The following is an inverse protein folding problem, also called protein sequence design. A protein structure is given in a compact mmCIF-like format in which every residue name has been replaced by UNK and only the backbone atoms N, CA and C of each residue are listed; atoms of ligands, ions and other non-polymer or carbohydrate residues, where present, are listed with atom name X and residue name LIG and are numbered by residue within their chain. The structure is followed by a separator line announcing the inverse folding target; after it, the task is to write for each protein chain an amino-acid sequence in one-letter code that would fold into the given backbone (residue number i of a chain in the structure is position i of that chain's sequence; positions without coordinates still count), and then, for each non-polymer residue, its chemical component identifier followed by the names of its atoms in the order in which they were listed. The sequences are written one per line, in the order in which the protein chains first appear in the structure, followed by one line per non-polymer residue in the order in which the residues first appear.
data_IF_237020706293
#
_entry.id   IF_237020706293
#
_cell.length_a   1.000
_cell.length_b   1.000
_cell.length_c   1.000
_cell.angle_alpha   90.00
_cell.angle_beta   90.00
_cell.angle_gamma   90.00
#
_symmetry.space_group_name_H-M   'P 1'
#
loop_
_entity.id
_entity.type
_entity.pdbx_description
1 polymer ?
#
# COMPACT_ATOMS: atom_id res chain seq x y z
N UNK A 1 32.49 -18.03 -6.18
CA UNK A 1 32.00 -18.97 -7.20
C UNK A 1 31.25 -19.34 -6.42
N UNK A 2 30.80 -18.99 -4.94
CA UNK A 2 30.13 -19.72 -3.87
C UNK A 2 28.94 -19.38 -3.52
N UNK A 3 28.59 -18.17 -3.43
CA UNK A 3 27.51 -17.95 -3.29
C UNK A 3 26.02 -17.75 -3.68
N UNK A 4 26.11 -17.98 -5.55
CA UNK A 4 24.96 -19.08 -6.16
C UNK A 4 24.47 -19.47 -6.08
N UNK A 5 25.30 -21.02 -5.60
CA UNK A 5 24.38 -22.44 -5.36
C UNK A 5 23.90 -22.20 -4.19
N UNK A 6 24.24 -21.51 -3.35
CA UNK A 6 22.91 -21.29 -1.98
C UNK A 6 21.88 -20.54 -2.25
N UNK A 7 21.73 -19.50 -3.15
CA UNK A 7 20.18 -18.86 -3.10
C UNK A 7 19.78 -19.96 -4.19
N UNK A 8 19.76 -20.59 -5.33
CA UNK A 8 19.46 -21.87 -5.91
C UNK A 8 18.67 -22.72 -5.22
N UNK A 9 19.63 -23.35 -4.06
CA UNK A 9 18.85 -24.56 -3.53
C UNK A 9 17.70 -23.67 -2.87
N UNK A 10 18.20 -23.07 -2.43
CA UNK A 10 16.84 -21.96 -1.02
C UNK A 10 15.68 -21.86 -1.93
N UNK A 11 15.75 -21.29 -2.85
CA UNK A 11 14.80 -20.89 -3.91
C UNK A 11 14.42 -22.33 -4.34
N UNK A 12 14.89 -23.66 -4.94
CA UNK A 12 14.31 -24.70 -5.53
C UNK A 12 13.73 -25.82 -4.13
N UNK A 13 13.78 -25.41 -3.06
CA UNK A 13 13.29 -26.11 -1.86
C UNK A 13 11.92 -24.79 -1.17
N UNK A 14 12.05 -24.05 -1.44
CA UNK A 14 10.72 -23.03 -1.24
C UNK A 14 9.76 -23.30 -2.55
N UNK A 15 10.59 -23.48 -4.04
CA UNK A 15 9.56 -23.75 -4.79
C UNK A 15 8.75 -25.04 -4.53
N UNK A 16 9.34 -26.29 -4.06
CA UNK A 16 8.82 -27.57 -3.72
C UNK A 16 7.73 -27.35 -2.40
N UNK A 17 8.45 -26.93 -1.28
CA UNK A 17 7.09 -26.16 -0.79
C UNK A 17 6.02 -25.38 -0.98
N UNK A 18 6.24 -24.50 -1.56
CA UNK A 18 5.10 -24.16 -2.68
C UNK A 18 4.34 -24.88 -3.27
N UNK A 19 4.69 -25.67 -3.89
CA UNK A 19 3.69 -26.81 -4.90
C UNK A 19 3.05 -28.10 -3.72
N UNK A 20 3.75 -28.23 -2.45
CA UNK A 20 2.45 -28.97 -1.71
C UNK A 20 2.22 -28.31 -0.61
N UNK A 21 1.92 -27.46 -0.90
CA UNK A 21 0.81 -26.41 0.00
C UNK A 21 0.10 -24.99 -0.19
N UNK A 22 0.21 -25.17 -2.31
CA UNK A 22 -0.82 -24.64 -3.10
C UNK A 22 -2.25 -24.13 -2.53
N UNK A 23 -2.62 -25.15 -1.78
CA UNK A 23 -4.12 -25.25 -1.47
C UNK A 23 -4.43 -24.07 -0.44
N UNK A 24 -3.43 -24.16 0.27
CA UNK A 24 -3.49 -22.95 2.25
C UNK A 24 -2.96 -21.51 0.69
N UNK A 25 -2.09 -21.52 -0.06
CA UNK A 25 -1.86 -20.11 -0.45
C UNK A 25 -3.29 -19.62 -1.47
N UNK A 26 -3.90 -20.79 -2.25
CA UNK A 26 -4.97 -20.32 -2.81
C UNK A 26 -6.11 -20.10 -1.95
N UNK A 27 -6.31 -20.13 -0.65
CA UNK A 27 -7.05 -20.21 0.05
C UNK A 27 -6.64 -18.64 0.75
N UNK A 28 -5.98 -17.99 1.18
CA UNK A 28 -5.54 -17.60 1.73
C UNK A 28 -5.56 -15.85 0.69
N UNK A 29 -5.39 -16.07 -1.07
CA UNK A 29 -5.45 -14.94 -1.70
C UNK A 29 -7.21 -14.95 -2.11
N UNK A 30 -7.65 -16.19 -1.95
CA UNK A 30 -9.31 -16.28 -1.81
C UNK A 30 -10.12 -15.18 -0.88
N UNK A 31 -9.51 -15.58 0.61
CA UNK A 31 -10.40 -14.93 1.48
C UNK A 31 -9.61 -13.45 1.98
N UNK A 32 -8.17 -13.22 0.92
CA UNK A 32 -8.27 -11.33 0.85
C UNK A 32 -8.55 -10.91 -0.39
N UNK A 33 -9.02 -11.83 -1.11
CA UNK A 33 -9.95 -11.14 -2.43
C UNK A 33 -11.38 -10.85 -2.08
N UNK A 34 -11.73 -12.11 -0.93
CA UNK A 34 -13.13 -11.44 -0.43
C UNK A 34 -13.25 -10.78 0.59
N UNK A 35 -12.34 -10.72 1.17
CA UNK A 35 -12.26 -9.15 2.48
C UNK A 35 -11.93 -7.92 1.64
N UNK A 36 -10.97 -8.09 0.90
CA UNK A 36 -11.04 -6.85 -0.66
C UNK A 36 -12.14 -6.29 -0.62
N UNK A 37 -13.09 -6.85 -1.55
CA UNK A 37 -14.64 -6.96 -2.02
C UNK A 37 -15.32 -6.74 -1.27
N UNK A 38 -15.58 -7.05 0.13
CA UNK A 38 -16.79 -6.94 1.29
C UNK A 38 -16.53 -5.20 1.66
N UNK A 39 -15.21 -4.52 1.71
CA UNK A 39 -14.47 -4.02 2.20
C UNK A 39 -14.41 -2.42 1.01
N UNK A 40 -14.79 -3.02 -0.50
CA UNK A 40 -14.91 -2.13 -1.73
C UNK A 40 -16.34 -1.88 -1.51
N UNK A 41 -17.34 -3.03 -1.31
CA UNK A 41 -18.71 -2.54 -0.97
C UNK A 41 -18.92 -1.67 -0.21
N UNK A 42 -18.21 -1.26 0.84
CA UNK A 42 -18.66 -0.51 1.90
C UNK A 42 -18.33 1.26 1.97
N UNK A 43 -17.07 1.54 0.23
CA UNK A 43 -16.40 2.42 -0.01
C UNK A 43 -16.78 3.01 -0.90
N UNK A 44 -18.09 2.80 -1.98
CA UNK A 44 -18.37 3.33 -2.80
C UNK A 44 -18.91 4.45 -2.52
N UNK A 45 -17.90 5.85 -2.42
CA UNK A 45 -18.61 6.83 -2.76
C UNK A 45 -18.97 7.47 -3.85
N UNK A 46 -20.26 7.70 -3.90
CA UNK A 46 -20.26 8.35 -5.65
C UNK A 46 -20.47 9.81 -5.13
N UNK A 47 -19.51 10.53 -6.47
CA UNK A 47 -19.28 12.07 -6.61
C UNK A 47 -20.45 12.23 -7.86
N UNK A 48 -21.00 13.35 -7.61
CA UNK A 48 -22.12 14.21 -8.67
C UNK A 48 -21.38 15.63 -8.66
N UNK A 49 -21.29 16.33 -9.65
CA UNK A 49 -20.98 17.85 -10.09
C UNK A 49 -22.13 18.19 -10.87
N UNK A 50 -22.38 19.54 -10.49
CA UNK A 50 -22.90 20.25 -11.39
C UNK A 50 -23.01 21.93 -11.98
N UNK A 51 -22.68 21.81 -12.88
CA UNK A 51 -21.94 23.09 -13.52
C UNK A 51 -23.54 23.89 -14.35
N UNK A 52 -23.78 24.87 -13.48
CA UNK A 52 -24.48 26.08 -13.57
C UNK A 52 -23.37 27.67 -14.65
N UNK A 53 -24.45 27.35 -15.88
CA UNK A 53 -23.78 29.05 -16.47
C UNK A 53 -24.12 29.83 -16.47
N UNK A 54 -23.73 30.60 -16.17
CA UNK A 54 -24.75 32.11 -16.65
C UNK A 54 -24.48 32.93 -17.32
N UNK A 55 -25.22 34.04 -17.97
CA UNK A 55 -25.34 34.71 -18.80
C UNK A 55 -24.58 35.78 -18.72
N UNK A 56 -23.37 35.82 -19.43
CA UNK A 56 -22.56 36.93 -19.59
C UNK A 56 -23.30 38.04 -19.69
N UNK A 57 -23.58 38.62 -18.43
CA UNK A 57 -24.13 39.95 -18.03
C UNK A 57 -23.79 41.15 -18.61
N UNK A 58 -22.03 41.19 -18.78
CA UNK A 58 -21.72 42.45 -19.48
C UNK A 58 -21.77 42.40 -20.65
N UNK A 59 -21.50 40.76 -21.60
CA UNK A 59 -21.69 41.16 -22.97
C UNK A 59 -23.31 41.70 -23.48
N UNK A 60 -24.46 40.52 -22.85
CA UNK A 60 -25.48 41.40 -23.04
C UNK A 60 -25.81 42.77 -22.75
N UNK A 61 -25.11 43.33 -21.53
CA UNK A 61 -25.90 44.66 -21.08
C UNK A 61 -25.06 45.18 -22.73
N UNK A 62 -24.02 45.44 -22.97
CA UNK A 62 -23.51 45.66 -24.24
C UNK A 62 -23.88 45.87 -25.18
N UNK A 63 -24.42 44.36 -25.30
CA UNK A 63 -25.21 44.41 -26.78
C UNK A 63 -26.17 45.61 -26.93
N UNK A 64 -27.12 45.42 -25.80
CA UNK A 64 -28.39 46.66 -25.18
C UNK A 64 -27.92 47.78 -25.42
N UNK A 65 -27.05 48.16 -24.86
CA UNK A 65 -26.71 49.35 -24.85
C UNK A 65 -27.27 49.84 -22.91
N UNK A 66 -27.17 49.07 -22.23
CA UNK A 66 -27.18 49.37 -20.85
C UNK A 66 -26.50 48.61 -20.04
N UNK A 67 -26.18 49.19 -18.72
CA UNK A 67 -25.50 49.26 -17.37
C UNK A 67 -25.40 48.09 -17.53
N UNK A 68 -24.37 47.09 -17.15
CA UNK A 68 -23.89 45.75 -16.76
C UNK A 68 -24.66 45.57 -14.99
N UNK A 69 -25.38 44.64 -14.42
CA UNK A 69 -25.89 43.92 -13.30
C UNK A 69 -24.64 43.32 -13.44
N UNK A 70 -23.90 43.27 -12.20
CA UNK A 70 -23.34 42.09 -11.48
C UNK A 70 -23.61 40.99 -10.45
N UNK A 71 -23.40 39.99 -10.81
CA UNK A 71 -23.82 39.04 -9.91
C UNK A 71 -22.31 38.80 -8.85
N UNK A 72 -22.74 38.96 -7.93
CA UNK A 72 -21.55 38.71 -6.79
C UNK A 72 -21.30 37.38 -6.53
N UNK A 73 -20.79 36.73 -7.06
CA UNK A 73 -20.83 34.96 -6.99
C UNK A 73 -19.34 34.39 -5.94
N UNK A 74 -18.98 35.61 -5.81
CA UNK A 74 -18.06 35.31 -4.09
C UNK A 74 -18.98 35.43 -3.06
N UNK A 75 -20.11 35.87 -3.15
CA UNK A 75 -20.67 35.90 -1.77
C UNK A 75 -22.00 34.99 -1.91
N UNK A 76 -22.59 34.40 -2.79
CA UNK A 76 -23.41 33.33 -3.37
C UNK A 76 -22.75 31.96 -2.99
N UNK A 77 -21.27 31.92 -3.42
CA UNK A 77 -20.75 30.86 -3.28
C UNK A 77 -20.10 30.79 -1.57
N UNK A 78 -19.97 31.82 -0.75
CA UNK A 78 -19.70 31.87 0.89
C UNK A 78 -21.33 31.19 1.18
N UNK A 79 -22.26 31.92 0.89
CA UNK A 79 -23.47 31.60 1.41
C UNK A 79 -24.02 30.07 1.09
N UNK A 80 -23.74 29.42 -0.14
CA UNK A 80 -24.35 28.23 -0.55
C UNK A 80 -23.35 27.01 0.37
N UNK A 81 -21.81 27.77 0.40
CA UNK A 81 -21.27 26.76 1.42
C UNK A 81 -21.63 26.49 2.99
N UNK A 82 -22.33 27.73 3.48
CA UNK A 82 -22.43 27.49 5.03
C UNK A 82 -23.75 26.94 4.76
N UNK A 83 -24.37 27.18 4.08
CA UNK A 83 -25.79 26.45 3.45
C UNK A 83 -25.53 25.10 3.78
N UNK A 84 -24.95 24.42 2.81
CA UNK A 84 -23.82 23.02 2.77
C UNK A 84 -23.76 22.37 4.14
N UNK A 85 -22.66 23.45 4.55
CA UNK A 85 -21.93 22.87 6.26
C UNK A 85 -23.37 22.83 7.22
N UNK A 86 -24.08 23.60 6.97
CA UNK A 86 -25.41 23.39 8.25
C UNK A 86 -26.25 22.30 8.01
N UNK A 87 -26.08 21.95 6.68
CA UNK A 87 -27.22 20.80 6.32
C UNK A 87 -26.27 19.25 6.56
N UNK A 88 -24.95 19.00 6.91
CA UNK A 88 -24.02 18.35 7.26
C UNK A 88 -24.32 17.45 5.58
N UNK A 89 -24.13 18.24 4.74
CA UNK A 89 -23.66 17.81 3.42
C UNK A 89 -21.95 17.50 3.08
N UNK A 90 -21.58 16.88 2.45
CA UNK A 90 -20.71 16.62 2.46
C UNK A 90 -19.92 16.74 0.51
N UNK A 91 -19.86 18.38 0.80
CA UNK A 91 -20.11 18.85 -0.79
C UNK A 91 -18.48 20.22 -0.97
N UNK A 92 -18.80 20.72 -1.99
CA UNK A 92 -17.90 21.27 -2.37
C UNK A 92 -18.95 22.80 -3.54
N UNK A 93 -18.47 24.13 -3.28
CA UNK A 93 -18.84 24.91 -4.29
C UNK A 93 -17.92 25.91 -4.77
N UNK A 94 -17.82 25.69 -5.44
CA UNK A 94 -16.90 27.10 -6.56
C UNK A 94 -17.53 27.79 -7.68
N UNK A 95 -17.05 28.59 -7.75
CA UNK A 95 -17.22 29.86 -8.78
C UNK A 95 -16.03 29.76 -9.85
N UNK A 96 -16.02 30.28 -10.85
CA UNK A 96 -15.18 30.99 -12.06
C UNK A 96 -15.96 32.37 -12.40
N UNK A 97 -15.69 33.47 -11.70
CA UNK A 97 -15.63 34.36 -12.51
C UNK A 97 -15.67 35.02 -14.06
N UNK A 98 -14.67 34.15 -14.47
CA UNK A 98 -14.11 34.49 -15.41
C UNK A 98 -15.44 33.76 -16.79
N UNK A 99 -15.77 32.86 -16.79
CA UNK A 99 -16.57 32.12 -17.66
C UNK A 99 -18.32 31.97 -17.25
N UNK A 100 -18.26 32.66 -15.54
CA UNK A 100 -19.81 32.91 -15.42
C UNK A 100 -20.29 31.70 -15.27
N UNK A 101 -19.74 30.92 -14.23
CA UNK A 101 -19.86 29.87 -13.80
C UNK A 101 -19.76 29.27 -12.33
N UNK A 102 -20.92 28.30 -11.84
CA UNK A 102 -20.77 27.88 -10.87
C UNK A 102 -21.12 26.21 -10.50
N UNK A 103 -19.86 25.75 -10.24
CA UNK A 103 -19.75 24.22 -9.95
C UNK A 103 -20.40 23.74 -8.22
N UNK A 104 -21.04 22.89 -8.88
CA UNK A 104 -21.55 22.26 -7.10
C UNK A 104 -21.06 20.75 -7.06
N UNK A 105 -20.49 20.39 -6.42
CA UNK A 105 -19.78 19.03 -6.39
C UNK A 105 -20.26 18.47 -4.90
N UNK A 106 -21.09 16.90 -4.88
CA UNK A 106 -21.45 16.51 -3.83
C UNK A 106 -21.50 15.00 -3.94
N UNK A 107 -20.81 14.63 -2.73
CA UNK A 107 -20.53 13.25 -1.93
C UNK A 107 -21.55 12.67 -1.13
N UNK A 108 -21.72 11.28 -1.85
CA UNK A 108 -22.97 10.46 -0.93
C UNK A 108 -22.80 8.79 -1.41
N UNK A 109 -23.27 8.50 -0.53
CA UNK A 109 -23.44 6.95 -0.65
C UNK A 109 -23.90 6.14 -1.39
N UNK A 110 -25.03 7.03 -2.50
CA UNK A 110 -25.72 6.46 -3.70
C UNK A 110 -26.07 7.44 -4.41
N UNK A 111 -25.76 7.30 -5.86
CA UNK A 111 -26.69 7.75 -7.20
C UNK A 111 -27.85 8.63 -7.30
N UNK A 112 -28.75 8.31 -6.45
CA UNK A 112 -30.20 8.95 -6.48
C UNK A 112 -30.25 10.05 -5.51
N UNK A 113 -29.26 9.71 -4.47
CA UNK A 113 -29.31 10.54 -3.09
C UNK A 113 -28.55 12.19 -3.63
N UNK A 114 -27.44 11.69 -4.51
CA UNK A 114 -26.45 12.74 -4.97
C UNK A 114 -27.39 13.67 -5.86
N UNK A 115 -27.93 13.15 -6.84
CA UNK A 115 -28.63 13.93 -7.85
C UNK A 115 -29.61 14.35 -7.59
N UNK A 116 -30.58 14.04 -6.43
CA UNK A 116 -31.57 14.49 -5.75
C UNK A 116 -31.06 15.96 -4.65
N UNK A 117 -30.11 16.05 -4.12
CA UNK A 117 -29.04 16.71 -3.16
C UNK A 117 -28.90 17.96 -4.26
N UNK A 118 -27.70 17.60 -5.56
CA UNK A 118 -27.95 18.56 -6.71
C UNK A 118 -29.11 18.96 -7.59
N UNK A 119 -29.51 18.40 -7.19
CA UNK A 119 -31.03 19.03 -7.74
C UNK A 119 -31.59 19.99 -6.84
N UNK A 120 -31.84 19.96 -5.35
CA UNK A 120 -31.69 20.81 -4.37
C UNK A 120 -30.77 22.02 -4.65
N UNK A 121 -29.71 21.42 -4.54
CA UNK A 121 -28.44 23.04 -4.40
C UNK A 121 -28.42 23.94 -5.52
N UNK A 122 -28.55 22.92 -6.86
CA UNK A 122 -28.80 24.01 -8.34
C UNK A 122 -30.56 25.07 -8.01
N UNK A 123 -31.59 24.22 -7.54
CA UNK A 123 -32.40 25.02 -6.94
C UNK A 123 -32.08 26.22 -6.05
N UNK A 124 -31.36 26.21 -5.37
CA UNK A 124 -30.93 27.39 -3.93
C UNK A 124 -30.02 27.99 -4.48
N UNK A 125 -29.35 27.86 -5.36
CA UNK A 125 -27.92 28.51 -6.09
C UNK A 125 -28.75 29.63 -7.06
N UNK A 126 -29.51 29.07 -7.91
CA UNK A 126 -30.73 29.87 -8.75
C UNK A 126 -31.49 31.21 -8.19
N UNK A 127 -31.68 30.38 -6.67
CA UNK A 127 -32.63 31.08 -6.07
C UNK A 127 -32.23 32.93 -5.81
N UNK A 128 -31.17 32.06 -4.88
CA UNK A 128 -30.20 32.99 -4.60
C UNK A 128 -29.48 34.54 -5.25
N UNK A 129 -29.39 33.74 -6.44
CA UNK A 129 -29.12 34.40 -7.76
C UNK A 129 -29.86 35.80 -8.37
N UNK A 130 -31.24 34.82 -8.60
CA UNK A 130 -32.72 35.82 -8.64
C UNK A 130 -32.48 36.74 -7.62
N UNK A 131 -32.82 36.39 -6.35
CA UNK A 131 -33.02 37.27 -5.29
C UNK A 131 -32.19 39.06 -5.24
N UNK A 132 -30.76 38.29 -6.18
CA UNK A 132 -29.66 39.16 -5.95
C UNK A 132 -30.02 40.23 -7.61
N UNK A 133 -30.60 39.61 -7.93
CA UNK A 133 -30.43 40.04 -9.31
C UNK A 133 -31.55 40.98 -9.97
N UNK A 134 -32.95 40.08 -9.80
CA UNK A 134 -34.14 40.93 -9.93
C UNK A 134 -34.53 42.39 -9.38
N UNK A 135 -33.83 42.56 -8.42
CA UNK A 135 -34.07 43.80 -7.77
C UNK A 135 -33.36 44.97 -8.50
N UNK A 136 -32.05 44.68 -8.81
CA UNK A 136 -31.08 45.56 -8.95
C UNK A 136 -32.33 45.68 -10.57
N UNK A 137 -32.34 45.13 -11.54
CA UNK A 137 -33.40 45.33 -12.68
C UNK A 137 -34.43 45.70 -12.70
N UNK A 138 -35.56 45.56 -11.87
CA UNK A 138 -36.05 45.96 -11.62
C UNK A 138 -36.44 47.39 -10.96
N UNK A 139 -35.47 47.94 -10.09
CA UNK A 139 -34.89 49.38 -9.80
C UNK A 139 -34.75 50.04 -11.41
N UNK A 140 -33.97 49.57 -12.30
CA UNK A 140 -33.28 50.04 -13.26
C UNK A 140 -34.89 50.38 -13.91
N UNK A 141 -35.20 49.17 -14.24
CA UNK A 141 -36.67 49.61 -15.15
C UNK A 141 -37.44 50.41 -14.65
N UNK A 142 -38.20 50.55 -13.42
CA UNK A 142 -38.91 51.73 -12.52
C UNK A 142 -38.41 52.97 -12.94
N UNK A 143 -37.09 53.05 -12.96
CA UNK A 143 -36.19 54.48 -12.83
C UNK A 143 -36.05 55.22 -13.99
N UNK A 144 -36.41 53.68 -15.62
CA UNK A 144 -36.55 54.18 -16.88
C UNK A 144 -37.63 54.50 -16.77
N UNK A 145 -39.13 53.63 -16.67
CA UNK A 145 -40.28 54.36 -16.64
C UNK A 145 -40.79 55.83 -15.87
N UNK A 146 -40.28 55.96 -14.53
CA UNK A 146 -40.51 57.37 -14.41
C UNK A 146 -39.67 58.51 -14.95
N UNK A 147 -38.49 58.14 -15.59
CA UNK A 147 -37.93 59.27 -16.47
C UNK A 147 -38.65 59.38 -18.07
N UNK A 148 -39.56 58.26 -18.35
CA UNK A 148 -40.16 58.41 -19.49
C UNK A 148 -41.81 59.24 -19.35
N UNK A 149 -42.02 59.10 -17.81
CA UNK A 149 -43.37 59.34 -17.70
C UNK A 149 -42.93 61.14 -17.56
N UNK A 150 -41.71 61.40 -16.69
CA UNK A 150 -41.55 62.67 -16.17
C UNK A 150 -41.16 63.60 -17.45
N UNK A 151 -40.70 63.22 -18.57
CA UNK A 151 -40.47 63.22 -20.31
C UNK A 151 -42.11 63.83 -20.57
N UNK A 152 -42.53 62.63 -20.26
CA UNK A 152 -44.13 63.07 -21.47
C UNK A 152 -44.75 64.13 -20.08
N UNK A 153 -44.72 64.27 -18.95
CA UNK A 153 -45.37 65.41 -18.42
C UNK A 153 -45.11 66.70 -19.22
N UNK A 154 -43.58 66.74 -19.14
CA UNK A 154 -42.98 67.69 -19.59
C UNK A 154 -43.62 68.23 -20.73
N UNK A 155 -43.80 67.35 -21.82
CA UNK A 155 -44.11 67.88 -22.68
C UNK A 155 -45.75 67.78 -23.02
N UNK A 156 -46.05 67.52 -22.59
CA UNK A 156 -47.41 67.96 -22.27
C UNK A 156 -47.85 69.55 -21.48
N UNK A 157 -47.38 69.86 -20.33
CA UNK A 157 -47.47 71.04 -20.19
C UNK A 157 -46.74 72.22 -21.00
N UNK A 158 -45.82 71.86 -21.87
CA UNK A 158 -45.55 72.50 -22.83
C UNK A 158 -46.30 72.50 -24.08
N UNK A 159 -47.28 71.87 -24.33
CA UNK A 159 -48.47 71.87 -25.15
C UNK A 159 -49.30 72.76 -24.85
N UNK A 160 -49.85 73.09 -23.64
CA UNK A 160 -50.53 73.99 -23.34
C UNK A 160 -50.02 75.42 -22.92
N UNK A 161 -48.91 75.73 -23.44
CA UNK A 161 -47.80 76.59 -23.70
C UNK A 161 -48.64 78.01 -24.51
N UNK A 162 -49.21 77.44 -25.77
CA UNK A 162 -49.07 78.11 -26.87
C UNK A 162 -47.93 77.88 -27.83
N UNK A 163 -47.96 78.86 -29.27
CA UNK A 163 -47.11 78.62 -30.49
C UNK A 163 -45.82 79.74 -30.34
N UNK A 164 -45.30 79.58 -29.29
CA UNK A 164 -43.66 80.08 -29.13
C UNK A 164 -42.87 79.36 -29.80
N UNK A 165 -41.89 79.93 -30.60
CA UNK A 165 -41.07 79.44 -31.33
C UNK A 165 -39.69 78.64 -30.17
N UNK A 166 -39.81 79.31 -28.93
CA UNK A 166 -39.08 78.94 -27.98
C UNK A 166 -39.38 77.59 -27.20
N UNK A 167 -40.33 77.51 -26.92
CA UNK A 167 -41.50 76.47 -26.49
C UNK A 167 -41.50 75.48 -27.59
N UNK A 168 -41.67 75.38 -28.83
CA UNK A 168 -41.54 74.86 -30.04
C UNK A 168 -40.23 73.95 -30.08
N UNK A 169 -38.66 74.76 -30.06
CA UNK A 169 -38.00 73.90 -30.09
C UNK A 169 -37.16 73.62 -28.65
N UNK A 170 -37.70 73.60 -27.31
CA UNK A 170 -37.70 72.95 -26.52
C UNK A 170 -38.33 71.69 -26.83
N UNK A 171 -39.49 71.56 -27.03
CA UNK A 171 -40.64 70.85 -27.33
C UNK A 171 -39.58 69.47 -28.37
N UNK A 172 -39.32 69.97 -29.27
CA UNK A 172 -38.80 69.09 -30.05
C UNK A 172 -37.30 68.34 -29.71
N UNK A 173 -36.47 69.03 -28.41
CA UNK A 173 -36.01 68.52 -27.90
C UNK A 173 -35.89 67.37 -26.97
N UNK A 174 -37.28 67.76 -26.12
CA UNK A 174 -38.00 66.54 -25.29
C UNK A 174 -38.21 65.52 -26.09
N UNK A 175 -39.00 65.84 -27.03
CA UNK A 175 -39.04 64.61 -27.89
C UNK A 175 -38.47 63.84 -28.28
N UNK A 176 -36.91 64.24 -28.74
CA UNK A 176 -35.43 63.50 -28.80
C UNK A 176 -35.20 62.96 -27.72
N UNK A 177 -35.72 63.39 -26.68
CA UNK A 177 -34.97 62.70 -25.00
C UNK A 177 -35.81 61.66 -24.56
N UNK A 178 -37.13 62.05 -25.19
CA UNK A 178 -38.22 60.74 -24.74
C UNK A 178 -38.05 59.94 -25.94
N UNK A 179 -37.55 59.90 -27.30
CA UNK A 179 -37.11 58.72 -28.14
C UNK A 179 -36.66 57.48 -27.34
N UNK A 180 -34.87 58.48 -26.82
CA UNK A 180 -34.41 57.88 -26.29
C UNK A 180 -34.32 56.93 -25.06
N UNK A 181 -35.26 57.92 -24.43
CA UNK A 181 -35.48 57.01 -23.05
C UNK A 181 -37.07 55.88 -23.38
N UNK A 182 -37.31 55.96 -24.02
CA UNK A 182 -38.12 54.85 -24.59
C UNK A 182 -37.34 53.73 -24.86
N UNK A 183 -36.39 53.61 -26.13
CA UNK A 183 -35.34 53.22 -26.55
C UNK A 183 -34.56 52.40 -25.22
N UNK A 184 -34.25 53.41 -24.21
CA UNK A 184 -33.71 52.79 -23.10
C UNK A 184 -34.73 51.57 -22.05
N UNK A 185 -35.53 52.12 -22.05
CA UNK A 185 -36.78 51.16 -21.29
C UNK A 185 -36.85 50.08 -22.52
N UNK A 186 -36.84 49.93 -23.41
CA UNK A 186 -37.08 48.86 -24.25
C UNK A 186 -35.82 48.01 -24.10
N UNK A 187 -34.75 48.55 -24.11
CA UNK A 187 -33.37 47.67 -24.23
C UNK A 187 -33.34 47.12 -22.85
N UNK A 188 -33.69 47.55 -21.36
CA UNK A 188 -33.66 47.37 -19.73
C UNK A 188 -34.56 46.18 -19.84
N UNK A 189 -36.07 46.09 -20.82
CA UNK A 189 -36.75 44.95 -20.53
C UNK A 189 -36.70 43.95 -21.05
N UNK A 190 -35.74 43.88 -22.54
CA UNK A 190 -35.06 43.14 -23.12
C UNK A 190 -33.72 42.65 -22.63
N UNK A 191 -32.83 43.41 -21.87
CA UNK A 191 -31.57 42.68 -21.14
C UNK A 191 -32.70 42.16 -19.84
N UNK A 192 -33.62 42.25 -18.99
CA UNK A 192 -34.07 41.60 -18.13
C UNK A 192 -34.92 40.25 -18.59
N UNK A 193 -35.50 40.38 -19.45
CA UNK A 193 -35.94 38.77 -19.98
C UNK A 193 -34.59 38.19 -20.03
N UNK A 194 -33.60 38.30 -21.22
CA UNK A 194 -32.57 37.30 -21.92
C UNK A 194 -31.58 37.19 -20.58
N UNK A 195 -31.60 38.05 -19.34
CA UNK A 195 -30.94 37.26 -17.73
C UNK A 195 -31.73 36.01 -17.61
N UNK A 196 -33.15 36.04 -17.50
CA UNK A 196 -34.04 35.41 -16.51
C UNK A 196 -34.05 34.00 -17.46
N UNK A 197 -34.39 34.23 -18.88
CA UNK A 197 -34.82 32.82 -19.39
C UNK A 197 -32.83 32.25 -19.60
N UNK A 198 -32.10 32.80 -19.81
CA UNK A 198 -30.49 31.87 -19.37
C UNK A 198 -30.05 31.52 -18.39
N UNK A 199 -30.84 32.37 -16.89
CA UNK A 199 -30.38 31.55 -15.93
C UNK A 199 -30.69 29.90 -15.82
N UNK A 200 -31.63 30.02 -16.55
CA UNK A 200 -32.88 28.48 -16.47
C UNK A 200 -32.02 27.42 -17.53
N UNK A 201 -31.07 27.91 -18.78
CA UNK A 201 -31.07 26.56 -20.15
C UNK A 201 -29.56 26.00 -19.90
N UNK A 202 -29.02 26.58 -18.83
CA UNK A 202 -27.59 25.56 -18.84
C UNK A 202 -27.10 24.75 -17.94
N UNK A 203 -27.75 23.54 -17.75
CA UNK A 203 -26.85 22.75 -17.07
C UNK A 203 -26.36 21.60 -17.11
N UNK A 204 -25.28 21.25 -16.99
CA UNK A 204 -24.38 20.52 -17.26
C UNK A 204 -24.01 19.24 -15.99
N UNK A 205 -24.38 18.31 -15.96
CA UNK A 205 -24.70 17.38 -14.78
C UNK A 205 -23.44 15.74 -15.10
N UNK A 206 -22.22 15.90 -14.33
CA UNK A 206 -21.72 14.69 -14.21
C UNK A 206 -21.57 13.80 -12.81
N UNK A 207 -21.80 12.73 -13.01
CA UNK A 207 -22.28 11.61 -12.25
C UNK A 207 -20.96 10.59 -12.24
N UNK A 208 -19.71 10.50 -11.73
CA UNK A 208 -18.87 9.93 -11.24
C UNK A 208 -19.36 8.17 -10.08
N UNK A 209 -19.60 7.64 -10.29
CA UNK A 209 -19.25 6.39 -10.11
C UNK A 209 -18.11 5.58 -9.81
N UNK A 210 -17.17 6.02 -9.32
CA UNK A 210 -15.69 5.89 -9.97
C UNK A 210 -14.90 6.06 -8.74
N UNK A 211 -14.69 5.64 -7.76
CA UNK A 211 -13.80 5.36 -6.35
C UNK A 211 -13.27 4.38 -5.91
N UNK A 212 -14.35 3.72 -5.37
CA UNK A 212 -14.26 2.87 -4.56
C UNK A 212 -13.54 1.60 -5.02
N UNK A 213 -13.54 1.09 -6.20
CA UNK A 213 -13.04 -0.05 -6.66
C UNK A 213 -11.09 -0.10 -6.89
N UNK A 214 -10.95 1.21 -7.34
CA UNK A 214 -9.71 1.36 -7.33
C UNK A 214 -8.57 1.18 -6.44
N UNK A 215 -9.62 2.17 -5.24
CA UNK A 215 -8.57 1.63 -3.32
C UNK A 215 -8.82 1.12 -3.18
N UNK A 216 -9.98 -0.04 -3.27
CA UNK A 216 -10.43 -1.53 -2.42
C UNK A 216 -9.84 -2.31 -3.09
N UNK A 217 -9.44 -2.63 -4.36
CA UNK A 217 -8.15 -3.13 -5.09
C UNK A 217 -6.58 -3.02 -4.44
N UNK A 218 -6.10 -1.61 -4.49
CA UNK A 218 -5.17 -1.68 -4.02
C UNK A 218 -4.76 -1.92 -2.67
N UNK A 219 -6.22 -1.24 -1.71
CA UNK A 219 -6.20 -2.21 -0.10
C UNK A 219 -6.26 -3.32 0.08
N UNK A 220 -6.81 -4.25 -1.06
CA UNK A 220 -6.95 -5.86 -1.33
C UNK A 220 -5.84 -6.28 -1.24
N UNK A 221 -5.06 -5.64 -2.39
CA UNK A 221 -3.56 -6.15 -2.93
C UNK A 221 -2.31 -6.05 -1.58
N UNK A 222 -2.57 -4.80 -0.93
CA UNK A 222 -1.90 -4.87 0.41
C UNK A 222 -1.95 -5.72 1.44
N UNK A 223 -3.08 -6.01 2.05
CA UNK A 223 -3.64 -6.67 2.73
C UNK A 223 -2.82 -7.88 2.48
N UNK A 224 -3.37 -8.69 1.56
CA UNK A 224 -2.77 -10.17 0.81
C UNK A 224 -1.33 -10.01 0.89
N UNK A 225 -0.50 -8.85 0.67
CA UNK A 225 0.77 -8.99 0.11
C UNK A 225 1.62 -9.11 1.89
N UNK A 226 0.81 -8.60 2.88
CA UNK A 226 1.33 -8.50 4.44
C UNK A 226 0.87 -9.76 5.03
N UNK A 227 -0.13 -10.46 4.79
CA UNK A 227 -0.84 -11.70 4.92
C UNK A 227 0.33 -12.60 4.65
N UNK A 228 0.39 -12.87 3.29
CA UNK A 228 1.79 -13.76 2.46
C UNK A 228 3.01 -13.66 3.22
N UNK A 229 3.66 -12.44 3.88
CA UNK A 229 4.58 -11.99 4.59
C UNK A 229 4.75 -12.37 5.95
N UNK A 230 3.64 -12.67 6.72
CA UNK A 230 3.52 -12.93 7.81
C UNK A 230 3.44 -14.48 8.14
N UNK A 231 2.41 -14.81 6.59
CA UNK A 231 2.33 -16.63 6.45
C UNK A 231 4.14 -16.97 6.58
N UNK A 232 4.48 -16.59 5.44
CA UNK A 232 6.27 -16.98 5.21
C UNK A 232 6.85 -16.85 6.44
N UNK A 233 6.82 -15.67 7.33
CA UNK A 233 7.70 -15.62 8.45
C UNK A 233 7.20 -16.65 9.55
N UNK A 234 5.64 -16.82 9.52
CA UNK A 234 6.05 -17.95 10.51
C UNK A 234 6.23 -19.09 9.54
N UNK A 235 6.11 -19.87 8.63
CA UNK A 235 6.60 -20.96 8.37
C UNK A 235 8.14 -21.08 8.52
N UNK A 236 8.91 -20.40 8.48
CA UNK A 236 10.49 -19.70 8.48
C UNK A 236 10.73 -20.21 10.05
N UNK A 237 9.96 -19.37 11.12
CA UNK A 237 10.42 -19.66 12.75
C UNK A 237 9.87 -20.72 13.26
N UNK A 238 8.95 -21.05 12.60
CA UNK A 238 8.00 -22.43 12.81
C UNK A 238 8.64 -24.26 12.00
N UNK A 239 9.39 -24.28 11.07
CA UNK A 239 10.08 -25.33 10.18
C UNK A 239 11.28 -25.44 11.50
N UNK A 240 11.00 -27.17 12.37
CA UNK A 240 12.13 -27.28 13.05
C UNK A 240 13.48 -27.20 12.39
N UNK A 241 13.28 -27.67 10.65
CA UNK A 241 14.61 -28.26 9.95
C UNK A 241 15.27 -26.76 10.02
N UNK A 242 14.57 -25.64 9.79
CA UNK A 242 15.67 -24.48 9.74
C UNK A 242 16.15 -24.18 10.62
N UNK A 243 15.23 -23.94 11.55
CA UNK A 243 15.63 -23.79 13.13
C UNK A 243 16.99 -24.34 13.41
N UNK A 244 16.90 -25.86 13.21
CA UNK A 244 18.02 -26.23 13.88
C UNK A 244 19.59 -26.43 13.03
N UNK A 245 19.26 -26.09 11.69
CA UNK A 245 20.22 -25.64 10.53
C UNK A 245 21.07 -24.61 11.08
N UNK A 246 20.05 -23.29 11.89
CA UNK A 246 20.78 -22.35 12.34
C UNK A 246 21.15 -22.41 13.43
N UNK A 247 20.81 -23.72 14.46
CA UNK A 247 21.50 -23.82 15.63
C UNK A 247 22.65 -24.58 15.09
N UNK A 248 22.61 -25.54 14.41
CA UNK A 248 24.14 -26.21 14.10
C UNK A 248 25.39 -25.01 13.40
N UNK A 249 24.90 -24.59 12.92
CA UNK A 249 25.50 -23.07 12.19
C UNK A 249 26.37 -22.19 13.13
N UNK A 250 25.34 -22.25 14.78
CA UNK A 250 26.24 -21.45 15.59
C UNK A 250 27.46 -21.62 16.11
N UNK A 251 27.28 -23.55 16.34
CA UNK A 251 28.08 -24.15 17.02
C UNK A 251 29.13 -24.32 16.20
N UNK A 252 29.34 -24.31 14.95
CA UNK A 252 30.29 -24.44 13.96
C UNK A 252 31.41 -23.88 13.44
N UNK A 253 31.06 -22.42 14.15
CA UNK A 253 32.40 -21.00 14.00
C UNK A 253 33.42 -21.87 14.80
N UNK A 254 33.08 -22.99 15.60
CA UNK A 254 34.25 -23.50 16.79
C UNK A 254 34.67 -24.62 16.07
N UNK A 255 34.40 -25.43 15.50
CA UNK A 255 35.16 -27.06 14.94
C UNK A 255 35.74 -26.54 13.64
N UNK A 256 36.84 -27.04 13.79
CA UNK A 256 38.05 -27.22 12.46
C UNK A 256 36.97 -28.15 11.33
N UNK A 257 36.21 -28.92 11.76
CA UNK A 257 35.62 -29.45 10.60
C UNK A 257 34.37 -30.26 11.10
N UNK A 258 33.30 -29.88 10.52
CA UNK A 258 31.88 -30.66 10.39
C UNK A 258 31.71 -31.80 9.31
N UNK A 259 31.40 -32.91 10.01
CA UNK A 259 30.35 -33.78 9.32
C UNK A 259 29.21 -34.79 9.56
N UNK A 260 29.15 -35.03 8.70
CA UNK A 260 27.46 -35.45 9.34
C UNK A 260 27.62 -37.07 8.47
N UNK A 261 26.84 -38.21 9.04
CA UNK A 261 26.92 -39.70 9.07
C UNK A 261 25.36 -40.03 9.51
N UNK A 262 24.88 -40.87 8.80
CA UNK A 262 23.42 -41.88 8.90
C UNK A 262 23.06 -42.38 10.52
N UNK A 263 22.21 -42.74 11.06
CA UNK A 263 22.41 -43.87 12.83
C UNK A 263 22.97 -45.05 12.03
N UNK A 264 24.17 -45.84 13.14
CA UNK A 264 24.89 -46.21 13.28
C UNK A 264 23.23 -47.57 13.57
N UNK A 265 22.59 -47.49 13.87
CA UNK A 265 21.67 -48.52 14.43
C UNK A 265 20.56 -48.82 13.45
N UNK A 266 20.55 -48.24 12.20
CA UNK A 266 19.53 -48.45 11.18
C UNK A 266 20.39 -48.76 9.85
N UNK A 267 22.02 -48.53 10.02
CA UNK A 267 22.90 -48.15 9.12
C UNK A 267 23.10 -49.57 8.42
N UNK A 268 23.07 -49.82 7.01
CA UNK A 268 23.70 -51.12 6.93
C UNK A 268 24.91 -51.64 6.50
N UNK A 269 25.58 -52.11 6.00
CA UNK A 269 27.02 -52.37 6.03
C UNK A 269 27.53 -51.27 4.93
N UNK A 270 27.14 -50.82 3.97
CA UNK A 270 27.51 -50.14 3.15
C UNK A 270 27.15 -48.49 3.94
N UNK A 271 26.76 -48.54 5.09
CA UNK A 271 26.64 -47.36 5.66
C UNK A 271 27.35 -47.00 6.95
N UNK A 272 28.52 -48.15 7.29
CA UNK A 272 28.83 -47.94 7.93
C UNK A 272 30.19 -47.48 7.70
N UNK A 273 30.54 -47.59 6.29
CA UNK A 273 31.20 -47.54 5.24
C UNK A 273 31.15 -45.51 5.33
N UNK A 274 29.89 -45.20 5.22
CA UNK A 274 29.88 -43.35 4.88
C UNK A 274 30.33 -43.04 6.54
N UNK A 275 30.26 -43.53 7.44
CA UNK A 275 30.41 -42.73 8.46
C UNK A 275 31.94 -43.24 8.46
N UNK A 276 32.57 -44.15 8.49
CA UNK A 276 34.12 -44.14 8.28
C UNK A 276 34.45 -43.08 7.05
N UNK A 277 34.28 -43.09 6.40
CA UNK A 277 34.39 -41.81 4.68
C UNK A 277 34.47 -40.45 5.73
N UNK A 278 33.38 -40.16 6.51
CA UNK A 278 32.87 -38.72 6.54
C UNK A 278 34.04 -38.73 8.25
N UNK A 279 34.44 -39.76 8.68
CA UNK A 279 35.96 -39.62 9.39
C UNK A 279 37.10 -39.23 9.07
N UNK A 280 37.09 -40.38 7.76
CA UNK A 280 38.36 -39.77 6.93
C UNK A 280 38.46 -38.17 6.56
N UNK A 281 37.39 -37.98 6.11
CA UNK A 281 37.21 -36.25 5.58
C UNK A 281 37.47 -35.84 6.59
N UNK A 282 36.70 -35.97 7.35
CA UNK A 282 37.55 -34.96 9.23
C UNK A 282 38.82 -34.99 9.48
N UNK A 283 39.29 -36.28 9.55
CA UNK A 283 40.85 -36.62 9.95
C UNK A 283 41.82 -35.60 8.80
N UNK A 284 41.52 -36.09 7.57
CA UNK A 284 42.03 -35.29 6.48
C UNK A 284 42.43 -33.69 6.62
N UNK A 285 41.05 -33.07 6.85
CA UNK A 285 40.42 -32.13 7.11
C UNK A 285 41.34 -31.48 8.03
N UNK A 286 41.42 -32.28 9.25
CA UNK A 286 42.03 -31.86 10.55
C UNK A 286 43.83 -32.08 11.09
N UNK A 287 44.18 -32.16 9.35
CA UNK A 287 45.83 -32.74 9.34
C UNK A 287 46.21 -34.04 9.79
N UNK A 288 45.46 -34.72 9.64
CA UNK A 288 45.73 -36.00 10.67
C UNK A 288 47.11 -36.85 9.39
N UNK A 289 48.03 -37.48 9.53
CA UNK A 289 48.87 -38.23 9.09
C UNK A 289 48.16 -39.71 8.24
N UNK A 290 48.37 -39.84 7.22
CA UNK A 290 47.67 -41.31 6.42
C UNK A 290 47.28 -42.85 7.77
N UNK A 291 48.24 -42.78 8.20
CA UNK A 291 48.62 -44.04 9.43
C UNK A 291 48.48 -43.67 10.98
N UNK A 292 47.71 -42.32 11.21
CA UNK A 292 47.24 -42.15 12.31
C UNK A 292 46.34 -42.20 12.71
N UNK A 293 46.27 -42.54 13.98
CA UNK A 293 44.65 -43.02 14.97
C UNK A 293 43.93 -41.41 15.57
N UNK A 294 42.91 -41.06 15.49
CA UNK A 294 42.11 -40.18 15.10
C UNK A 294 40.76 -40.68 16.53
N UNK A 295 41.47 -40.17 17.89
CA UNK A 295 40.38 -40.31 18.77
C UNK A 295 38.68 -40.18 18.45
N UNK A 296 38.17 -40.62 18.37
CA UNK A 296 36.52 -40.30 18.55
C UNK A 296 35.86 -40.32 19.24
N UNK A 297 35.23 -39.19 20.06
CA UNK A 297 34.40 -38.49 21.52
C UNK A 297 33.03 -38.92 21.60
N UNK A 298 32.13 -40.06 21.94
CA UNK A 298 31.05 -40.61 21.96
C UNK A 298 30.35 -39.52 23.33
N UNK A 299 29.01 -38.60 22.36
CA UNK A 299 27.82 -37.94 23.93
C UNK A 299 27.61 -39.24 24.01
N UNK A 300 27.25 -39.53 25.19
CA UNK A 300 26.11 -40.42 25.11
C UNK A 300 25.03 -39.53 25.95
N UNK A 301 23.83 -40.29 26.63
CA UNK A 301 22.49 -39.28 27.04
C UNK A 301 22.80 -38.75 28.04
N UNK A 302 23.27 -38.59 28.72
CA UNK A 302 23.53 -38.46 30.18
C UNK A 302 25.01 -37.16 30.52
N UNK A 303 24.90 -36.13 30.54
CA UNK A 303 25.84 -34.91 31.00
C UNK A 303 27.16 -34.64 31.17
N UNK A 304 27.80 -35.69 31.09
CA UNK A 304 29.13 -35.97 30.22
C UNK A 304 29.81 -36.59 29.46
N UNK A 305 30.49 -35.88 28.66
CA UNK A 305 31.14 -36.60 27.32
C UNK A 305 31.73 -38.23 28.02
N UNK A 306 31.01 -39.08 27.66
CA UNK A 306 31.35 -40.21 27.78
C UNK A 306 32.24 -40.95 26.89
N UNK A 307 33.80 -40.21 27.17
CA UNK A 307 34.65 -40.81 25.87
C UNK A 307 35.13 -42.35 25.79
N UNK A 308 33.53 -42.77 24.81
CA UNK A 308 34.01 -43.86 24.00
C UNK A 308 35.07 -43.19 23.02
N UNK A 309 36.19 -43.26 23.40
CA UNK A 309 37.53 -42.91 22.07
C UNK A 309 37.49 -44.58 21.38
N UNK A 310 36.92 -44.16 20.35
CA UNK A 310 37.41 -44.86 19.26
C UNK A 310 38.85 -44.78 18.52
N UNK A 311 39.64 -45.51 18.22
CA UNK A 311 40.62 -45.42 17.93
C UNK A 311 40.24 -45.87 16.56
N UNK A 312 40.45 -45.08 15.49
CA UNK A 312 40.38 -45.34 14.06
C UNK A 312 41.57 -46.20 13.45
N UNK A 313 42.35 -47.21 13.46
CA UNK A 313 43.11 -47.48 13.21
C UNK A 313 43.30 -48.10 11.34
N UNK A 314 44.11 -46.80 10.39
CA UNK A 314 44.42 -47.10 9.16
C UNK A 314 45.45 -48.23 8.42
N UNK A 315 45.24 -49.19 9.04
CA UNK A 315 46.32 -50.12 8.51
C UNK A 315 45.63 -51.91 8.52
N UNK A 316 46.41 -52.20 7.28
CA UNK A 316 46.38 -53.99 7.19
C UNK A 316 44.71 -54.28 6.51
N UNK A 317 43.60 -53.42 5.86
CA UNK A 317 43.20 -53.97 4.99
C UNK A 317 41.46 -54.02 5.80
N UNK A 318 41.88 -53.96 6.95
CA UNK A 318 40.51 -53.71 7.94
C UNK A 318 40.47 -52.35 8.79
N UNK A 319 39.35 -51.82 8.23
CA UNK A 319 38.70 -50.48 9.19
C UNK A 319 38.33 -50.76 10.53
N UNK A 320 39.00 -50.40 11.71
CA UNK A 320 38.34 -51.22 13.08
C UNK A 320 38.24 -49.95 14.07
N UNK A 321 36.63 -50.04 14.74
CA UNK A 321 36.57 -48.70 15.77
C UNK A 321 36.60 -49.97 16.74
N UNK A 322 38.02 -49.66 17.54
CA UNK A 322 37.93 -50.31 18.78
C UNK A 322 37.22 -49.19 20.00
N UNK A 323 36.44 -49.81 20.46
CA UNK A 323 35.78 -48.67 21.91
C UNK A 323 36.64 -48.98 22.97
N UNK A 324 37.42 -47.93 23.58
CA UNK A 324 38.18 -48.21 25.00
C UNK A 324 36.72 -47.56 25.38
N UNK A 325 36.33 -48.17 26.55
CA UNK A 325 35.78 -47.97 27.86
C UNK A 325 36.76 -47.33 28.97
N UNK A 326 36.33 -46.21 29.11
CA UNK A 326 36.79 -45.31 30.32
C UNK A 326 38.35 -44.66 30.15
N UNK A 327 37.80 -43.13 29.93
CA UNK A 327 38.84 -42.31 30.14
C UNK A 327 39.15 -41.11 29.32
N UNK A 328 39.34 -39.79 29.74
CA UNK A 328 39.46 -38.52 28.62
C UNK A 328 40.81 -39.48 28.23
N UNK A 329 41.09 -39.44 26.69
CA UNK A 329 42.28 -40.04 25.94
C UNK A 329 43.45 -39.33 26.84
N UNK A 330 44.16 -40.61 26.73
CA UNK A 330 45.83 -40.77 27.96
C UNK A 330 46.41 -39.10 27.91
N UNK A 331 46.83 -38.64 28.59
CA UNK A 331 47.41 -37.35 28.83
C UNK A 331 49.04 -36.61 27.82
N UNK A 332 49.27 -35.70 27.90
CA UNK A 332 49.82 -34.88 27.52
C UNK A 332 51.10 -35.45 26.11
N UNK A 333 50.53 -36.19 25.16
CA UNK A 333 51.12 -36.79 24.36
C UNK A 333 50.99 -36.19 22.79
N UNK A 334 51.85 -35.25 21.99
CA UNK A 334 51.42 -34.24 21.57
C UNK A 334 49.59 -34.00 20.43
N UNK A 335 49.20 -33.12 21.21
CA UNK A 335 47.87 -32.61 20.58
C UNK A 335 47.52 -33.64 19.15
N UNK A 336 46.87 -34.28 19.23
CA UNK A 336 46.47 -34.79 17.74
C UNK A 336 45.10 -34.23 18.49
N UNK A 337 44.53 -33.68 16.70
CA UNK A 337 42.95 -33.38 16.47
C UNK A 337 41.99 -35.02 17.31
N UNK A 338 41.06 -34.33 17.62
CA UNK A 338 39.67 -35.29 18.42
C UNK A 338 38.45 -34.71 16.99
N UNK A 339 37.97 -36.00 17.31
CA UNK A 339 36.30 -35.72 16.41
C UNK A 339 35.33 -35.88 17.71
N UNK A 340 34.36 -35.05 17.32
CA UNK A 340 33.33 -35.07 18.77
C UNK A 340 32.21 -36.17 18.13
N UNK A 341 31.45 -36.95 18.17
CA UNK A 341 30.76 -37.72 17.68
C UNK A 341 29.07 -37.36 18.70
N UNK A 342 28.00 -36.57 17.92
CA UNK A 342 26.97 -35.91 18.92
C UNK A 342 25.60 -36.54 17.83
N UNK A 343 24.77 -37.13 18.66
CA UNK A 343 24.05 -37.72 18.25
C UNK A 343 22.76 -36.37 17.51
N UNK A 344 22.56 -36.83 16.34
CA UNK A 344 21.30 -35.62 15.55
C UNK A 344 19.75 -35.76 16.52
N UNK A 345 19.23 -34.75 17.02
CA UNK A 345 18.09 -34.23 17.48
C UNK A 345 18.15 -35.19 19.37
N UNK A 346 19.23 -35.30 19.41
CA UNK A 346 19.40 -35.68 20.91
C UNK A 346 20.46 -35.02 21.62
N UNK A 347 21.09 -34.54 20.88
CA UNK A 347 21.99 -33.57 21.67
C UNK A 347 21.71 -32.14 21.50
N UNK A 348 22.10 -31.46 22.80
CA UNK A 348 21.67 -29.40 22.55
C UNK A 348 22.81 -29.05 22.49
N UNK A 349 22.61 -27.95 21.23
CA UNK A 349 23.73 -26.66 21.28
C UNK A 349 24.43 -26.44 22.83
N UNK A 350 24.11 -26.55 24.07
CA UNK A 350 24.79 -26.23 25.29
C UNK A 350 25.09 -27.44 25.59
N UNK A 351 24.87 -28.50 25.33
CA UNK A 351 26.06 -30.18 25.58
C UNK A 351 27.28 -30.24 24.53
N UNK A 352 26.88 -29.99 23.02
CA UNK A 352 27.83 -29.67 21.95
C UNK A 352 28.86 -29.05 22.50
N UNK A 353 28.54 -27.51 22.77
CA UNK A 353 29.38 -26.16 23.44
C UNK A 353 30.28 -26.73 24.66
N UNK A 354 30.16 -27.18 25.22
CA UNK A 354 30.55 -27.78 26.71
C UNK A 354 31.38 -28.82 26.83
N UNK A 355 31.21 -29.59 25.65
CA UNK A 355 32.02 -30.34 25.50
C UNK A 355 33.37 -29.83 24.59
N UNK A 356 33.28 -29.23 23.73
CA UNK A 356 33.91 -28.78 22.88
C UNK A 356 34.62 -27.93 23.98
N UNK A 357 34.23 -26.96 24.64
CA UNK A 357 34.99 -26.35 25.73
C UNK A 357 35.91 -27.44 26.93
N UNK A 358 35.25 -28.46 26.79
CA UNK A 358 36.27 -29.24 27.72
C UNK A 358 37.22 -29.58 27.21
N UNK A 359 37.25 -30.24 25.82
CA UNK A 359 38.38 -30.66 25.35
C UNK A 359 38.87 -29.74 25.01
N UNK A 360 38.86 -28.56 24.66
CA UNK A 360 39.89 -27.73 24.71
C UNK A 360 40.97 -26.75 26.42
N UNK A 361 40.04 -27.17 26.70
CA UNK A 361 40.35 -26.98 28.05
C UNK A 361 41.64 -28.19 28.90
N UNK A 362 41.50 -29.06 28.32
CA UNK A 362 42.26 -30.65 28.16
C UNK A 362 43.45 -30.31 27.05
N UNK A 363 43.48 -29.33 26.28
CA UNK A 363 44.59 -29.01 25.31
C UNK A 363 44.28 -29.37 23.74
N UNK A 364 42.85 -29.76 23.31
CA UNK A 364 42.73 -30.21 22.14
C UNK A 364 42.69 -29.19 21.56
N UNK A 365 42.76 -28.13 20.65
CA UNK A 365 42.80 -27.19 19.82
C UNK A 365 41.94 -27.72 18.21
N UNK A 366 42.43 -29.00 17.60
CA UNK A 366 41.81 -29.13 16.83
C UNK A 366 40.72 -30.17 16.63
N UNK A 367 39.62 -29.62 17.27
CA UNK A 367 38.35 -30.39 17.03
C UNK A 367 37.47 -30.57 15.88
N UNK A 368 36.94 -32.14 15.54
CA UNK A 368 36.14 -32.04 14.27
C UNK A 368 35.05 -32.31 15.33
N UNK A 369 33.63 -32.23 14.54
CA UNK A 369 32.60 -32.63 15.05
C UNK A 369 31.71 -33.31 14.18
N UNK A 370 31.02 -34.99 14.49
CA UNK A 370 30.34 -35.60 13.49
C UNK A 370 29.00 -35.69 13.81
N UNK A 371 28.11 -35.40 13.24
CA UNK A 371 26.18 -35.61 13.53
C UNK A 371 26.28 -37.35 12.94
N UNK A 372 26.02 -37.77 14.35
CA UNK A 372 25.45 -38.88 13.79
C UNK A 372 23.90 -39.25 14.22
N UNK A 373 23.72 -39.91 13.49
CA UNK A 373 21.46 -40.15 13.25
C UNK A 373 21.11 -39.44 12.44
N UNK A 374 21.19 -38.87 11.31
CA UNK A 374 21.08 -38.17 10.28
C UNK A 374 20.06 -38.59 9.25
N UNK A 375 18.58 -38.19 9.32
CA UNK A 375 17.83 -39.11 8.34
C UNK A 375 18.32 -38.61 6.85
N UNK A 376 18.05 -39.90 6.56
CA UNK A 376 18.46 -39.79 4.96
C UNK A 376 17.99 -38.66 4.13
N UNK A 377 16.84 -38.50 3.98
CA UNK A 377 16.23 -37.05 3.92
C UNK A 377 17.00 -35.89 3.82
N UNK A 378 17.85 -36.02 5.10
CA UNK A 378 18.34 -34.67 5.65
C UNK A 378 19.78 -34.85 5.71
N UNK A 379 20.62 -35.59 4.47
CA UNK A 379 22.21 -35.47 3.90
C UNK A 379 22.43 -35.03 3.33
N UNK A 380 21.66 -34.61 2.28
CA UNK A 380 21.76 -33.81 0.87
C UNK A 380 22.27 -32.60 1.49
N UNK A 381 22.14 -32.03 2.47
CA UNK A 381 22.57 -30.85 2.96
C UNK A 381 23.84 -30.99 3.85
N UNK A 382 24.24 -31.69 4.11
CA UNK A 382 25.79 -31.68 4.86
C UNK A 382 26.16 -32.99 4.27
N UNK A 383 26.96 -32.45 3.52
CA UNK A 383 28.42 -33.00 2.83
C UNK A 383 29.36 -31.99 3.33
N UNK A 384 30.72 -32.77 3.73
CA UNK A 384 31.88 -32.67 4.60
C UNK A 384 32.28 -31.28 4.46
N UNK A 385 31.68 -30.44 4.72
CA UNK A 385 32.43 -28.86 4.71
C UNK A 385 33.76 -28.61 5.84
N UNK A 386 34.45 -28.92 4.99
CA UNK A 386 35.72 -28.83 5.97
C UNK A 386 36.36 -27.22 5.49
N UNK A 387 36.45 -26.43 6.32
CA UNK A 387 36.85 -24.85 6.65
C UNK A 387 38.17 -25.51 6.30
N UNK A 388 38.88 -25.03 4.93
CA UNK A 388 40.44 -25.06 4.85
C UNK A 388 41.20 -23.60 5.35
#
# INVERSE_FOLDING_TARGET
MTESAIYDSVLEDALRLARRRWHLLVVVMVLGALLGAVLTLRTSSVEGSRRIQFADTPALAGLLGVPPVEVDLPRIVASLRDALDAADVSGSVRADPSTGTLEITITGDDAGGVTDDLDHWQSDALARIDATLRPQLDDAVVAAEQRVLSLETTIADLGDAGDDPDVERTRAELLVALSEARSELDNLQSYRSAVFDRLTDTVTTEINEGGGVARGVAVGALMALVLLAVGLGLHVVFDPHIRRRLQIEKVAPTAVALGVAPDPDEAGDEECGAVAAAIDALASSAGVPEDGAVPVVGMGEHEAATAAVALYERGGGRRRLSMVEHGLPPGPGEPGPVVVAARFGRSTENQLSSALATLRAAGFDRLGVLLVGVPRRELDWAGVSARN
#
